data_IF_736107462273
#
_entry.id   IF_736107462273
#
_cell.length_a   1.000
_cell.length_b   1.000
_cell.length_c   1.000
_cell.angle_alpha   90.00
_cell.angle_beta   90.00
_cell.angle_gamma   90.00
#
_symmetry.space_group_name_H-M   'P 1'
#
loop_
_entity.id
_entity.type
_entity.pdbx_description
1 polymer ?
#
# COMPACT_ATOMS: atom_id res chain seq x y z
N UNK A 1 2.01 -49.96 -18.21
CA UNK A 1 0.78 -49.19 -18.87
C UNK A 1 1.32 -48.43 -19.72
N UNK A 2 1.91 -47.82 -19.15
CA UNK A 2 2.89 -46.03 -19.43
C UNK A 2 4.31 -46.73 -20.30
N UNK A 3 5.13 -47.59 -20.21
CA UNK A 3 5.92 -48.41 -21.47
C UNK A 3 4.84 -49.05 -22.39
N UNK A 4 4.33 -49.68 -22.61
CA UNK A 4 3.41 -50.31 -23.36
C UNK A 4 2.95 -49.05 -24.48
N UNK A 5 2.41 -48.05 -23.82
CA UNK A 5 1.70 -47.12 -24.68
C UNK A 5 3.25 -46.04 -25.19
N UNK A 6 4.17 -45.57 -24.65
CA UNK A 6 5.08 -45.47 -25.54
C UNK A 6 6.35 -46.34 -26.28
N UNK A 7 5.89 -47.18 -26.07
CA UNK A 7 6.63 -48.29 -27.26
C UNK A 7 5.30 -48.10 -28.29
N UNK A 8 4.68 -48.14 -28.06
CA UNK A 8 2.63 -48.08 -29.28
C UNK A 8 3.24 -46.48 -29.96
N UNK A 9 3.86 -45.78 -29.21
CA UNK A 9 3.85 -44.53 -29.69
C UNK A 9 5.31 -44.23 -30.78
N UNK A 10 6.15 -45.24 -30.19
CA UNK A 10 7.37 -45.40 -30.96
C UNK A 10 7.38 -45.82 -32.11
N UNK A 11 6.42 -46.62 -32.32
CA UNK A 11 6.25 -47.71 -33.53
C UNK A 11 4.93 -46.96 -34.32
N UNK A 12 4.55 -46.56 -33.61
CA UNK A 12 3.72 -45.39 -35.08
C UNK A 12 4.16 -44.59 -35.56
N UNK A 13 4.80 -43.74 -34.81
CA UNK A 13 5.88 -42.95 -35.50
C UNK A 13 7.05 -43.46 -36.58
N UNK A 14 7.51 -44.76 -36.35
CA UNK A 14 8.49 -45.33 -37.10
C UNK A 14 7.69 -45.87 -38.50
N UNK A 15 6.48 -46.23 -38.75
CA UNK A 15 5.89 -46.54 -39.66
C UNK A 15 4.95 -45.19 -40.06
N UNK A 16 5.44 -43.96 -40.12
CA UNK A 16 4.49 -42.78 -40.69
C UNK A 16 3.00 -42.65 -40.28
N UNK A 17 2.83 -43.13 -39.43
CA UNK A 17 1.10 -43.32 -39.18
C UNK A 17 0.62 -41.78 -38.84
N UNK A 18 1.34 -41.54 -37.92
CA UNK A 18 1.32 -40.33 -36.80
C UNK A 18 2.51 -38.78 -37.51
N UNK A 19 1.91 -38.53 -37.77
CA UNK A 19 3.22 -37.32 -37.90
C UNK A 19 2.56 -36.04 -37.07
N UNK A 20 3.12 -36.25 -35.33
CA UNK A 20 3.07 -35.26 -34.56
C UNK A 20 3.37 -33.94 -34.91
N UNK A 21 2.72 -32.68 -34.91
CA UNK A 21 3.33 -31.63 -35.46
C UNK A 21 4.84 -31.11 -34.39
N UNK A 22 5.73 -31.54 -34.85
CA UNK A 22 6.85 -30.43 -34.07
C UNK A 22 6.72 -29.52 -34.17
N UNK A 23 6.55 -28.73 -32.93
CA UNK A 23 6.90 -27.42 -32.79
C UNK A 23 8.04 -27.00 -32.67
N UNK A 24 8.39 -25.92 -33.50
CA UNK A 24 9.66 -25.29 -33.52
C UNK A 24 10.46 -24.72 -31.79
N UNK A 25 11.10 -26.01 -31.31
CA UNK A 25 11.20 -25.62 -29.98
C UNK A 25 12.72 -24.22 -29.80
N UNK A 26 12.96 -24.06 -30.78
CA UNK A 26 13.67 -23.18 -31.15
C UNK A 26 12.93 -22.01 -30.82
N UNK A 27 11.56 -21.77 -31.88
CA UNK A 27 11.26 -20.37 -31.73
C UNK A 27 10.07 -20.44 -30.00
N UNK A 28 10.24 -21.28 -29.66
CA UNK A 28 9.39 -21.83 -28.39
C UNK A 28 10.11 -20.74 -27.41
N UNK A 29 11.80 -22.00 -27.00
CA UNK A 29 12.60 -21.55 -26.19
C UNK A 29 13.06 -19.81 -26.15
N UNK A 30 13.10 -19.47 -27.32
CA UNK A 30 13.41 -17.74 -27.92
C UNK A 30 12.31 -16.85 -27.20
N UNK A 31 11.10 -17.72 -27.77
CA UNK A 31 9.89 -16.43 -27.06
C UNK A 31 9.83 -16.56 -25.47
N UNK A 32 9.87 -17.66 -24.75
CA UNK A 32 10.02 -18.08 -23.63
C UNK A 32 11.22 -17.10 -22.92
N UNK A 33 12.39 -17.12 -23.17
CA UNK A 33 13.16 -16.10 -23.17
C UNK A 33 13.01 -15.01 -22.70
N UNK A 34 12.44 -14.01 -24.11
CA UNK A 34 12.19 -12.85 -24.26
C UNK A 34 10.86 -12.63 -22.89
N UNK A 35 10.18 -13.30 -22.78
CA UNK A 35 8.77 -13.22 -21.95
C UNK A 35 9.14 -13.55 -20.08
N UNK A 36 10.27 -14.07 -20.30
CA UNK A 36 11.56 -14.27 -18.93
C UNK A 36 11.72 -12.54 -18.74
N UNK A 37 12.53 -12.39 -19.46
CA UNK A 37 13.12 -11.56 -19.15
C UNK A 37 12.09 -10.18 -18.91
N UNK A 38 11.10 -9.94 -19.61
CA UNK A 38 9.72 -9.12 -19.69
C UNK A 38 8.99 -9.21 -18.44
N UNK A 39 9.43 -10.26 -18.22
CA UNK A 39 8.32 -10.26 -16.46
C UNK A 39 9.35 -9.81 -15.26
N UNK A 40 10.90 -9.82 -15.54
CA UNK A 40 11.95 -9.52 -14.48
C UNK A 40 12.25 -7.84 -14.36
N UNK A 41 12.03 -7.02 -15.75
CA UNK A 41 12.17 -6.03 -16.20
C UNK A 41 10.44 -5.18 -15.85
N UNK A 42 9.68 -5.99 -15.84
CA UNK A 42 8.37 -5.30 -15.27
C UNK A 42 8.19 -5.02 -13.50
N UNK A 43 8.18 -6.56 -13.20
CA UNK A 43 8.77 -6.51 -11.94
C UNK A 43 9.55 -5.15 -11.03
N UNK A 44 10.84 -5.38 -11.78
CA UNK A 44 11.85 -4.39 -11.15
C UNK A 44 11.24 -2.77 -11.29
N UNK A 45 10.37 -2.90 -12.44
CA UNK A 45 9.38 -1.23 -12.22
C UNK A 45 8.57 -1.58 -11.26
N UNK A 46 8.03 -2.37 -11.03
CA UNK A 46 7.10 -2.23 -10.09
C UNK A 46 7.26 -2.02 -8.69
N UNK A 47 8.54 -3.28 -8.14
CA UNK A 47 9.22 -2.92 -6.77
C UNK A 47 9.65 -1.46 -6.89
N UNK A 48 10.12 -0.96 -7.37
CA UNK A 48 11.05 0.15 -7.36
C UNK A 48 9.65 1.57 -6.72
N UNK A 49 8.40 1.35 -7.66
CA UNK A 49 7.45 2.16 -7.41
C UNK A 49 7.12 1.92 -6.00
N UNK A 50 6.86 0.48 -5.89
CA UNK A 50 6.24 0.03 -4.03
C UNK A 50 7.61 0.57 -3.04
N UNK A 51 8.67 0.79 -3.30
CA UNK A 51 9.56 1.57 -2.23
C UNK A 51 9.95 3.01 -2.33
N UNK A 52 9.29 3.25 -3.49
CA UNK A 52 9.09 4.82 -3.42
C UNK A 52 7.66 5.26 -2.54
N UNK A 53 6.99 4.59 -3.36
CA UNK A 53 5.56 4.74 -2.48
C UNK A 53 5.54 4.52 -0.82
N UNK A 54 6.11 3.92 -0.08
CA UNK A 54 6.45 3.17 0.81
C UNK A 54 7.20 4.14 2.18
N UNK A 55 8.33 4.44 1.13
CA UNK A 55 9.61 5.79 1.65
C UNK A 55 8.57 6.96 1.81
N UNK A 56 7.77 7.24 0.73
CA UNK A 56 7.16 8.98 0.23
C UNK A 56 6.23 8.57 1.91
N UNK A 57 5.35 8.10 2.12
CA UNK A 57 4.23 7.68 2.88
C UNK A 57 4.90 7.86 4.39
N UNK A 58 6.35 6.86 4.67
CA UNK A 58 7.04 7.27 6.18
C UNK A 58 7.46 8.49 6.75
N UNK A 59 7.67 9.23 5.38
CA UNK A 59 8.73 10.73 5.42
C UNK A 59 7.33 11.13 5.94
N UNK A 60 5.78 11.55 4.73
CA UNK A 60 5.01 11.92 5.23
C UNK A 60 4.66 12.21 6.56
N UNK A 61 4.36 10.66 7.24
CA UNK A 61 4.27 10.42 8.77
C UNK A 61 5.16 11.25 10.01
N UNK A 62 6.97 10.92 9.32
CA UNK A 62 7.64 11.69 9.91
C UNK A 62 7.14 13.67 10.11
N UNK A 63 7.12 13.60 8.53
CA UNK A 63 7.28 15.64 8.87
C UNK A 63 5.41 15.74 9.44
N UNK A 64 4.61 15.09 9.52
CA UNK A 64 3.41 15.17 10.58
C UNK A 64 3.92 15.09 12.23
N UNK A 65 4.77 14.73 12.80
CA UNK A 65 5.37 14.28 14.02
C UNK A 65 6.33 15.59 14.10
N UNK A 66 7.24 16.11 13.45
CA UNK A 66 8.22 16.68 13.53
C UNK A 66 7.47 18.42 13.37
N UNK A 67 6.57 18.31 12.50
CA UNK A 67 5.70 19.86 12.71
C UNK A 67 4.74 19.88 14.75
N UNK A 68 4.29 18.60 14.58
CA UNK A 68 3.56 18.79 16.11
C UNK A 68 4.67 18.94 17.22
N UNK A 69 5.56 18.42 17.31
CA UNK A 69 6.95 18.66 18.17
C UNK A 69 7.42 20.04 18.30
N UNK A 70 7.73 20.88 17.09
CA UNK A 70 7.84 22.01 16.52
C UNK A 70 6.78 22.72 17.24
N UNK A 71 5.14 22.79 17.04
CA UNK A 71 4.27 23.60 17.67
C UNK A 71 4.23 23.46 19.14
N UNK A 72 4.51 22.03 19.69
CA UNK A 72 4.35 21.83 21.33
C UNK A 72 5.44 22.49 21.53
N UNK A 73 7.29 23.07 21.00
CA UNK A 73 8.44 23.50 21.43
C UNK A 73 8.15 24.98 21.78
N UNK A 74 7.40 26.00 20.42
CA UNK A 74 6.77 27.13 20.64
C UNK A 74 5.95 27.34 21.50
N UNK A 75 4.92 26.22 21.55
CA UNK A 75 4.15 26.77 22.69
C UNK A 75 4.11 26.78 23.94
N UNK A 76 5.59 26.26 24.46
CA UNK A 76 6.19 26.29 26.02
C UNK A 76 6.75 28.21 26.16
N UNK A 77 7.23 28.98 25.25
CA UNK A 77 7.18 30.07 25.39
C UNK A 77 6.40 30.97 25.44
N UNK A 78 5.07 30.39 25.58
CA UNK A 78 3.87 31.18 25.52
C UNK A 78 3.36 32.06 26.99
N UNK A 79 2.72 33.05 27.02
CA UNK A 79 2.57 34.08 27.75
C UNK A 79 1.31 33.43 28.52
N UNK A 80 0.84 32.60 28.21
CA UNK A 80 -0.84 32.26 28.06
C UNK A 80 -0.77 31.19 29.49
N UNK A 81 -2.06 31.09 30.15
CA UNK A 81 -2.02 30.29 31.00
C UNK A 81 -1.71 28.72 31.10
N UNK A 82 -1.65 28.20 32.02
CA UNK A 82 -1.15 26.38 32.02
C UNK A 82 -2.02 26.03 31.35
N UNK A 83 -3.42 26.28 31.77
CA UNK A 83 -4.76 25.34 31.50
C UNK A 83 -4.87 25.81 30.15
N UNK A 84 -4.83 26.95 29.69
CA UNK A 84 -5.30 27.44 28.22
C UNK A 84 -3.84 26.73 27.29
N UNK A 85 -2.70 26.79 27.40
CA UNK A 85 -1.87 25.72 27.13
C UNK A 85 -1.78 24.51 26.91
N UNK A 86 -2.49 23.54 27.94
CA UNK A 86 -2.44 22.14 28.17
C UNK A 86 -3.73 21.84 26.92
N UNK A 87 -5.06 22.78 27.13
CA UNK A 87 -6.00 22.84 26.59
C UNK A 87 -5.74 22.49 24.68
N UNK A 88 -4.73 23.88 24.13
CA UNK A 88 -4.58 23.86 23.28
C UNK A 88 -3.61 22.55 22.52
N UNK A 89 -2.28 22.12 23.46
CA UNK A 89 -1.52 20.94 22.82
C UNK A 89 -2.52 19.81 22.82
N UNK A 90 -3.34 19.39 23.69
CA UNK A 90 -4.26 18.57 23.80
C UNK A 90 -5.32 18.20 22.48
N UNK A 91 -5.89 19.48 21.86
CA UNK A 91 -6.67 19.52 21.09
C UNK A 91 -5.51 19.41 19.80
N UNK A 92 -4.88 19.88 19.78
CA UNK A 92 -4.04 19.59 18.54
C UNK A 92 -3.50 18.71 18.35
N UNK A 93 -2.82 17.59 19.08
CA UNK A 93 -2.21 16.70 19.11
C UNK A 93 -3.20 15.36 18.79
N UNK A 94 -4.78 15.73 19.42
CA UNK A 94 -6.04 14.91 18.59
C UNK A 94 -6.08 15.13 17.39
N UNK A 95 -6.45 16.41 17.16
CA UNK A 95 -6.75 17.12 15.61
C UNK A 95 -5.51 16.27 14.81
N UNK A 96 -4.24 16.19 14.89
CA UNK A 96 -3.06 16.06 13.92
C UNK A 96 -3.05 14.22 13.82
N UNK A 97 -3.63 13.65 15.15
CA UNK A 97 -3.82 12.63 15.05
C UNK A 97 -4.80 11.61 14.19
N UNK A 98 -5.95 12.16 14.37
CA UNK A 98 -6.90 12.28 12.93
C UNK A 98 -7.05 12.71 11.67
N UNK A 99 -6.19 13.49 11.77
CA UNK A 99 -5.96 13.99 10.07
C UNK A 99 -4.83 12.93 9.93
N UNK A 100 -3.84 12.45 10.16
CA UNK A 100 -3.14 11.36 9.64
C UNK A 100 -3.91 9.88 9.78
N UNK A 101 -4.59 9.61 10.66
CA UNK A 101 -5.91 8.48 10.02
C UNK A 101 -6.52 8.72 8.80
N UNK A 102 -7.41 9.88 8.72
CA UNK A 102 -7.98 10.09 7.27
C UNK A 102 -6.90 10.18 6.28
N UNK A 103 -6.27 10.44 6.11
CA UNK A 103 -5.03 9.74 4.88
C UNK A 103 -4.51 8.68 4.84
N UNK A 104 -3.99 8.44 5.72
CA UNK A 104 -3.65 6.88 5.79
C UNK A 104 -4.89 5.84 5.39
N UNK A 105 -6.22 6.15 5.72
CA UNK A 105 -7.68 6.05 5.27
C UNK A 105 -7.71 6.03 3.84
N UNK A 106 -7.45 7.16 2.95
CA UNK A 106 -7.42 7.59 1.89
C UNK A 106 -6.84 6.95 0.97
N UNK A 107 -5.59 6.90 2.04
CA UNK A 107 -4.02 6.11 0.92
C UNK A 107 -4.34 4.61 1.02
N UNK A 108 -4.88 3.65 1.19
CA UNK A 108 -5.37 2.81 1.22
C UNK A 108 -6.86 2.39 0.08
N UNK A 109 -7.12 3.40 0.30
CA UNK A 109 -8.05 3.42 -1.40
C UNK A 109 -9.20 2.43 -1.30
N UNK A 110 -9.77 1.96 0.13
CA UNK A 110 -11.39 1.17 0.28
C UNK A 110 -12.27 2.13 0.34
N UNK A 111 -12.69 2.24 -1.01
CA UNK A 111 -14.01 2.99 -1.13
C UNK A 111 -15.71 2.67 -0.54
N UNK A 112 -15.47 1.73 -0.07
CA UNK A 112 -16.79 1.50 0.60
C UNK A 112 -17.00 1.37 2.13
N UNK A 113 -16.27 2.13 2.72
CA UNK A 113 -15.88 2.35 4.21
C UNK A 113 -15.10 3.43 4.75
N UNK A 114 -15.19 4.65 4.16
CA UNK A 114 -14.26 5.54 4.13
C UNK A 114 -14.60 5.98 5.35
N UNK A 115 -15.31 5.43 5.81
CA UNK A 115 -15.77 6.69 7.59
C UNK A 115 -15.24 5.57 8.37
N UNK A 116 -15.37 3.76 8.40
CA UNK A 116 -15.04 2.89 9.00
C UNK A 116 -13.59 2.77 8.95
N UNK A 117 -12.51 3.65 7.61
CA UNK A 117 -11.52 3.17 7.53
C UNK A 117 -10.72 4.06 8.13
N UNK A 118 -11.02 5.26 8.48
CA UNK A 118 -10.23 6.36 9.71
C UNK A 118 -10.83 5.39 11.54
N UNK A 119 -11.48 4.84 11.82
CA UNK A 119 -11.85 4.31 12.95
C UNK A 119 -10.94 3.01 13.01
N UNK A 120 -10.58 2.33 11.96
CA UNK A 120 -9.22 1.31 11.99
C UNK A 120 -8.18 1.59 12.36
N UNK A 121 -7.79 2.73 11.87
CA UNK A 121 -6.16 3.16 12.73
C UNK A 121 -6.55 3.60 13.89
N UNK A 122 -5.42 3.25 15.18
CA UNK A 122 -5.64 4.31 16.62
C UNK A 122 -4.99 5.20 16.31
N UNK A 123 -6.57 5.73 17.16
CA UNK A 123 -6.53 7.44 17.14
C UNK A 123 -6.40 7.61 18.96
N UNK A 124 -5.68 8.94 18.84
CA UNK A 124 -5.92 9.25 20.33
C UNK A 124 -6.28 10.25 20.84
N UNK A 125 -7.30 9.39 21.30
CA UNK A 125 -9.09 10.09 21.85
C UNK A 125 -9.76 10.81 21.41
N UNK A 126 -10.11 10.57 20.65
CA UNK A 126 -10.95 11.18 19.42
C UNK A 126 -12.59 11.71 20.31
N UNK A 127 -12.66 10.67 20.92
CA UNK A 127 -13.62 11.40 21.64
C UNK A 127 -13.88 12.53 22.66
N UNK A 128 -12.97 12.64 22.68
CA UNK A 128 -12.26 13.98 23.70
C UNK A 128 -12.20 15.81 23.09
N UNK A 129 -12.85 15.31 21.69
CA UNK A 129 -12.99 16.42 20.76
C UNK A 129 -13.94 17.13 21.27
N UNK A 130 -14.36 18.39 21.51
CA UNK A 130 -15.92 18.88 21.61
C UNK A 130 -16.53 18.95 21.02
N UNK A 131 -17.77 18.93 21.25
CA UNK A 131 -19.09 18.46 20.27
C UNK A 131 -19.33 19.53 19.02
N UNK A 132 -18.81 20.77 19.64
CA UNK A 132 -19.24 21.73 18.66
C UNK A 132 -17.93 21.67 17.33
N UNK A 133 -17.04 21.09 17.64
CA UNK A 133 -15.34 20.68 16.49
C UNK A 133 -15.55 19.79 16.16
N UNK A 134 -16.99 18.59 16.27
CA UNK A 134 -16.51 17.24 15.98
C UNK A 134 -17.97 18.00 14.71
N UNK A 135 -19.11 18.94 15.01
CA UNK A 135 -19.41 19.42 14.19
C UNK A 135 -19.35 19.79 13.03
N UNK A 136 -18.57 21.06 13.26
CA UNK A 136 -17.74 21.60 11.84
C UNK A 136 -17.24 20.16 11.39
N UNK A 137 -16.26 19.47 11.64
CA UNK A 137 -15.55 18.55 10.84
C UNK A 137 -16.70 17.31 10.00
N UNK A 138 -18.11 17.59 10.81
CA UNK A 138 -19.18 16.37 9.83
C UNK A 138 -19.52 17.10 8.76
N UNK A 139 -20.03 18.55 8.58
CA UNK A 139 -19.98 19.70 7.64
C UNK A 139 -18.99 19.87 6.21
N UNK A 140 -17.37 19.41 6.86
CA UNK A 140 -16.50 20.19 5.72
C UNK A 140 -16.34 18.67 5.14
#
# INVERSE_FOLDING_TARGET
>A
VSALLAAAIHLAEDRKWLTIPTFDDTAYSTFHYFVGIMVVFRTAQSYARYWEGVTTAHNMMGHWVDATVAIMSFSQGSKAGVETTLRFRGTFIRLVSLLNAMIMGELEGDKKNQVEAAYAYELLDAEALDSRTLEILQTA
#
